data_IF_270180540726
#
_entry.id   IF_270180540726
#
_cell.length_a   1.000
_cell.length_b   1.000
_cell.length_c   1.000
_cell.angle_alpha   90.00
_cell.angle_beta   90.00
_cell.angle_gamma   90.00
#
_symmetry.space_group_name_H-M   'P 1'
#
loop_
_entity.id
_entity.type
_entity.pdbx_description
1 polymer ?
#
# COMPACT_ATOMS: atom_id res chain seq x y z
N UNK A 1 35.89 14.49 -12.46
CA UNK A 1 35.03 14.06 -11.01
C UNK A 1 33.92 13.86 -12.22
N UNK A 2 33.50 12.89 -12.04
CA UNK A 2 31.59 12.16 -12.66
C UNK A 2 30.74 12.27 -11.85
N UNK A 3 29.85 13.39 -12.19
CA UNK A 3 28.83 13.73 -10.57
C UNK A 3 27.49 12.81 -11.18
N UNK A 4 27.20 12.15 -12.46
CA UNK A 4 26.35 11.19 -12.56
C UNK A 4 26.78 9.92 -11.77
N UNK A 5 28.02 9.50 -12.01
CA UNK A 5 28.76 8.16 -11.17
C UNK A 5 28.47 8.44 -9.65
N UNK A 6 28.76 9.64 -9.30
CA UNK A 6 28.68 10.06 -7.66
C UNK A 6 27.22 9.82 -7.36
N UNK A 7 26.25 10.20 -7.98
CA UNK A 7 24.81 10.23 -7.82
C UNK A 7 24.15 8.68 -7.79
N UNK A 8 24.70 8.30 -8.97
CA UNK A 8 24.40 6.64 -8.89
C UNK A 8 24.87 6.00 -7.93
N UNK A 9 26.41 6.36 -7.45
CA UNK A 9 26.93 5.88 -6.30
C UNK A 9 26.28 6.13 -5.02
N UNK A 10 25.53 7.06 -4.76
CA UNK A 10 24.88 7.60 -3.69
C UNK A 10 23.08 6.58 -4.04
N UNK A 11 22.62 6.57 -4.89
CA UNK A 11 21.28 6.17 -5.57
C UNK A 11 21.73 4.54 -5.45
N UNK A 12 23.04 3.84 -5.27
CA UNK A 12 23.17 2.72 -4.96
C UNK A 12 22.17 2.01 -4.03
N UNK A 13 20.91 1.35 -4.11
CA UNK A 13 19.50 0.72 -3.10
C UNK A 13 20.76 0.15 -2.64
N UNK A 14 20.69 1.48 -1.58
CA UNK A 14 21.13 0.65 0.23
C UNK A 14 19.61 0.44 0.83
N UNK A 15 19.57 -1.04 1.42
CA UNK A 15 18.97 -1.89 1.71
C UNK A 15 17.24 -1.76 0.78
N UNK A 16 16.85 -2.85 0.44
CA UNK A 16 15.64 -2.89 -0.21
C UNK A 16 14.53 -3.59 0.94
N UNK A 17 14.65 -2.94 2.16
CA UNK A 17 14.25 -4.07 2.79
C UNK A 17 14.09 -2.94 4.41
N UNK A 18 12.79 -3.06 4.84
CA UNK A 18 12.64 -2.63 6.03
C UNK A 18 12.16 -3.45 6.93
N UNK A 19 12.62 -3.61 8.12
CA UNK A 19 11.93 -4.54 9.28
C UNK A 19 11.44 -3.65 10.42
N UNK A 20 10.56 -3.74 10.74
CA UNK A 20 9.76 -3.80 12.03
C UNK A 20 9.52 -4.60 12.58
N UNK A 21 10.08 -4.19 13.88
CA UNK A 21 10.17 -5.37 15.24
C UNK A 21 8.95 -4.92 16.36
N UNK A 22 7.68 -5.59 16.02
CA UNK A 22 6.79 -5.59 16.98
C UNK A 22 5.85 -6.78 17.48
N UNK A 23 5.81 -6.60 19.11
CA UNK A 23 5.95 -7.92 19.95
C UNK A 23 6.67 -9.42 19.92
N UNK A 24 7.70 -8.55 19.86
CA UNK A 24 8.94 -9.68 19.53
C UNK A 24 8.93 -10.86 18.49
N UNK A 25 8.69 -9.90 17.35
CA UNK A 25 8.75 -10.82 15.88
C UNK A 25 9.22 -9.34 15.16
N UNK A 26 9.82 -9.39 13.68
CA UNK A 26 10.45 -8.74 13.17
C UNK A 26 9.47 -9.10 11.72
N UNK A 27 9.53 -8.10 11.49
CA UNK A 27 7.95 -8.24 9.94
C UNK A 27 9.00 -7.62 8.60
N UNK A 28 9.63 -8.25 8.04
CA UNK A 28 10.35 -7.71 6.73
C UNK A 28 9.10 -6.84 5.65
N UNK A 29 9.59 -5.83 5.20
CA UNK A 29 8.88 -5.42 3.81
C UNK A 29 9.81 -4.77 2.94
N UNK A 30 9.47 -4.75 1.82
CA UNK A 30 10.55 -4.27 0.50
C UNK A 30 10.51 -2.84 0.68
N UNK A 31 11.12 -2.34 0.30
CA UNK A 31 10.65 -0.65 -0.08
C UNK A 31 10.42 -0.79 -1.67
N UNK A 32 9.67 0.68 -1.80
CA UNK A 32 8.82 1.07 -2.89
C UNK A 32 9.32 2.04 -3.62
N UNK A 33 10.98 1.57 -4.10
CA UNK A 33 11.75 2.62 -4.99
C UNK A 33 11.47 3.33 -6.11
N UNK A 34 10.22 3.44 -6.99
CA UNK A 34 9.98 3.45 -7.72
C UNK A 34 8.63 4.39 -7.92
N UNK A 35 8.12 5.48 -8.15
CA UNK A 35 6.86 6.52 -8.19
C UNK A 35 6.02 5.19 -9.22
N UNK A 36 6.20 4.97 -10.34
CA UNK A 36 5.15 3.92 -10.87
C UNK A 36 5.02 3.39 -10.10
N UNK A 37 5.65 1.95 -9.97
CA UNK A 37 4.88 1.10 -8.57
C UNK A 37 3.97 1.55 -7.68
N UNK A 38 4.40 2.73 -6.97
CA UNK A 38 3.85 3.29 -6.20
C UNK A 38 2.56 3.87 -6.59
N UNK A 39 2.53 4.03 -7.88
CA UNK A 39 1.22 4.32 -8.42
C UNK A 39 0.09 3.44 -8.10
N UNK A 40 0.83 2.39 -9.14
CA UNK A 40 -0.08 0.87 -9.25
C UNK A 40 -0.38 0.40 -7.96
N UNK A 41 0.45 0.60 -6.79
CA UNK A 41 -0.14 -0.34 -6.12
C UNK A 41 -0.78 0.60 -5.37
N UNK A 42 -1.19 2.21 -4.92
CA UNK A 42 -2.15 3.49 -4.73
C UNK A 42 -3.57 2.49 -5.85
N UNK A 43 -3.58 2.57 -6.73
CA UNK A 43 -4.53 1.92 -7.68
C UNK A 43 -5.43 0.72 -7.12
N UNK A 44 -4.17 -0.42 -7.22
CA UNK A 44 -5.01 -1.53 -6.94
C UNK A 44 -5.31 -1.95 -5.13
N UNK A 45 -4.84 -0.84 -4.13
CA UNK A 45 -5.34 -0.43 -2.83
C UNK A 45 -6.68 0.07 -2.93
N UNK A 46 -6.96 0.58 -4.07
CA UNK A 46 -8.20 1.76 -4.11
C UNK A 46 -9.50 0.53 -4.45
N UNK A 47 -9.01 -0.03 -5.63
CA UNK A 47 -9.85 -0.99 -6.13
C UNK A 47 -10.07 -2.06 -5.24
N UNK A 48 -8.74 -2.69 -4.32
CA UNK A 48 -9.24 -3.68 -3.20
C UNK A 48 -10.31 -3.11 -1.67
N UNK A 49 -9.95 -1.69 -1.65
CA UNK A 49 -10.45 -1.22 -0.39
C UNK A 49 -12.27 -1.13 -0.86
N UNK A 50 -12.46 -0.83 -2.12
CA UNK A 50 -13.85 -0.78 -3.15
C UNK A 50 -13.90 -2.18 -3.12
N UNK A 51 -13.51 -3.33 -3.04
CA UNK A 51 -14.01 -5.11 -3.35
C UNK A 51 -14.18 -5.28 -1.89
N UNK A 52 -13.61 -4.77 -0.94
CA UNK A 52 -13.70 -5.20 0.76
C UNK A 52 -15.17 -4.55 1.33
N UNK A 53 -15.49 -3.16 0.83
CA UNK A 53 -16.80 -2.40 1.50
C UNK A 53 -18.19 -3.14 0.36
N UNK A 54 -18.14 -3.17 -0.66
CA UNK A 54 -19.18 -3.14 -1.63
C UNK A 54 -19.31 -4.75 -1.48
N UNK A 55 -18.49 -5.42 -2.34
CA UNK A 55 -18.70 -6.49 -2.49
C UNK A 55 -17.39 -7.72 -1.67
N UNK A 56 -17.18 -7.90 -0.19
CA UNK A 56 -16.63 -8.56 0.34
C UNK A 56 -16.74 -9.85 -0.30
N UNK A 57 -15.51 -10.97 -0.20
CA UNK A 57 -15.22 -12.45 -0.22
C UNK A 57 -16.25 -13.00 1.00
N UNK A 58 -16.97 -14.22 0.44
CA UNK A 58 -17.81 -14.47 1.53
C UNK A 58 -16.94 -15.34 3.07
N UNK A 59 -15.82 -15.57 2.22
CA UNK A 59 -14.76 -16.38 3.32
C UNK A 59 -14.13 -15.38 4.18
N UNK A 60 -13.82 -13.55 3.90
CA UNK A 60 -13.25 -12.72 4.45
C UNK A 60 -14.33 -11.94 5.45
N UNK A 61 -15.84 -12.04 5.10
CA UNK A 61 -16.62 -11.44 5.52
C UNK A 61 -16.70 -11.29 7.04
N UNK A 62 -16.29 -11.81 8.04
CA UNK A 62 -16.06 -12.16 9.52
C UNK A 62 -14.83 -11.17 9.73
N UNK A 63 -13.73 -11.27 9.10
CA UNK A 63 -12.70 -10.21 9.31
C UNK A 63 -12.66 -8.78 8.59
N UNK A 64 -13.22 -8.67 7.59
CA UNK A 64 -13.42 -7.62 6.56
C UNK A 64 -13.34 -6.15 7.22
N UNK A 65 -12.63 -5.28 7.05
CA UNK A 65 -12.77 -3.81 7.34
C UNK A 65 -13.74 -3.28 7.12
N UNK A 66 -14.32 -2.24 8.56
CA UNK A 66 -15.43 -1.52 8.07
C UNK A 66 -14.68 -0.32 7.23
N UNK A 67 -13.75 0.02 7.65
CA UNK A 67 -12.83 1.69 6.85
C UNK A 67 -12.55 0.75 5.30
N UNK A 68 -12.73 1.66 4.30
CA UNK A 68 -11.84 1.51 3.48
C UNK A 68 -10.25 1.80 3.56
N UNK A 69 -10.20 2.77 4.50
CA UNK A 69 -8.64 3.66 4.81
C UNK A 69 -8.12 2.18 5.16
N UNK A 70 -8.18 1.59 6.21
CA UNK A 70 -7.65 -0.12 6.95
C UNK A 70 -7.78 -1.39 5.68
N UNK A 71 -8.42 -0.63 4.62
CA UNK A 71 -8.59 -2.20 3.60
C UNK A 71 -7.29 -1.71 3.08
N UNK A 72 -7.39 -0.01 2.48
CA UNK A 72 -6.10 0.41 1.68
C UNK A 72 -4.37 -0.11 2.24
N UNK A 73 -4.39 0.07 3.78
CA UNK A 73 -3.50 -0.34 4.57
C UNK A 73 -3.03 -1.78 4.71
N UNK A 74 -4.09 -2.78 4.66
CA UNK A 74 -4.10 -3.71 4.60
C UNK A 74 -3.24 -4.20 3.11
N UNK A 75 -3.66 -4.12 2.35
CA UNK A 75 -3.07 -4.10 0.86
C UNK A 75 -2.01 -3.73 0.66
N UNK A 76 -1.25 -2.73 1.45
CA UNK A 76 0.35 -1.58 1.12
C UNK A 76 0.86 -2.88 1.73
N UNK A 77 0.45 -3.04 3.50
CA UNK A 77 1.04 -4.07 3.98
C UNK A 77 1.37 -5.48 3.28
N UNK A 78 -0.18 -6.22 2.91
CA UNK A 78 0.33 -7.56 2.28
C UNK A 78 1.71 -7.40 0.95
N UNK A 79 1.28 -6.38 -0.14
CA UNK A 79 2.07 -5.98 -1.03
C UNK A 79 3.70 -5.58 -1.08
N UNK A 80 3.78 -5.46 0.15
CA UNK A 80 5.27 -5.12 0.67
C UNK A 80 5.80 -5.76 1.55
N UNK A 81 5.08 -7.35 2.16
CA UNK A 81 5.82 -8.27 2.94
C UNK A 81 6.35 -9.16 2.22
N UNK A 82 7.68 -9.32 2.65
CA UNK A 82 8.77 -10.14 2.19
C UNK A 82 8.29 -11.71 2.13
N UNK A 83 7.67 -12.28 3.28
CA UNK A 83 7.25 -13.18 3.86
C UNK A 83 5.86 -13.45 3.03
N UNK A 84 5.48 -14.14 2.17
CA UNK A 84 4.67 -15.13 0.86
C UNK A 84 3.50 -15.52 2.61
N UNK A 85 3.81 -15.75 3.32
CA UNK A 85 2.27 -16.14 4.37
C UNK A 85 2.16 -14.30 5.16
N UNK A 86 2.24 -13.65 4.70
CA UNK A 86 1.75 -12.17 5.73
C UNK A 86 0.26 -11.78 4.02
N UNK A 87 -0.04 -12.67 3.99
CA UNK A 87 -1.27 -12.18 2.90
C UNK A 87 -1.99 -11.10 3.44
N UNK A 88 -2.80 -10.47 2.02
CA UNK A 88 -4.21 -9.67 2.94
C UNK A 88 -5.21 -9.95 3.81
N UNK A 89 -4.92 -11.54 3.94
CA UNK A 89 -6.16 -12.31 5.15
C UNK A 89 -5.49 -12.21 6.25
N UNK A 90 -4.02 -12.48 6.43
CA UNK A 90 -3.33 -11.90 7.63
C UNK A 90 -3.41 -11.12 8.09
N UNK A 91 -3.08 -9.93 7.32
CA UNK A 91 -2.92 -8.25 7.79
C UNK A 91 -4.82 -8.10 8.19
N UNK A 92 -5.63 -8.45 7.90
CA UNK A 92 -6.95 -8.41 7.87
C UNK A 92 -7.56 -8.29 9.27
N UNK A 93 -6.81 -10.21 9.72
CA UNK A 93 -7.12 -10.69 10.80
C UNK A 93 -6.29 -10.05 11.87
N UNK A 94 -4.84 -9.88 11.69
CA UNK A 94 -4.43 -8.53 12.92
C UNK A 94 -4.96 -7.29 13.08
N UNK A 95 -5.85 -7.01 12.00
CA UNK A 95 -6.32 -5.45 11.83
C UNK A 95 -7.83 -5.65 12.98
N UNK A 96 -8.19 -7.01 12.75
CA UNK A 96 -9.56 -7.20 13.64
C UNK A 96 -9.58 -7.52 14.90
N UNK A 97 -8.14 -8.42 14.89
CA UNK A 97 -8.12 -8.85 16.19
C UNK A 97 -7.14 -8.18 17.32
N UNK A 98 -6.00 -7.49 16.65
CA UNK A 98 -4.48 -6.33 17.11
C UNK A 98 -4.46 -5.17 16.61
N UNK A 99 -5.61 -4.50 16.93
CA UNK A 99 -5.86 -3.19 16.15
C UNK A 99 -4.54 -2.91 16.50
N UNK A 100 -3.81 -2.15 17.83
CA UNK A 100 -3.11 -1.19 18.20
C UNK A 100 -1.55 -1.87 18.04
N UNK A 101 -1.36 -3.43 17.34
CA UNK A 101 -0.08 -3.81 16.69
C UNK A 101 -0.11 -3.28 15.25
N UNK A 102 -1.45 -3.59 14.23
CA UNK A 102 -1.95 -3.66 13.10
C UNK A 102 -1.21 -2.27 12.87
N UNK A 103 -1.80 -0.91 13.45
CA UNK A 103 -1.05 0.46 13.46
C UNK A 103 -0.04 0.78 14.07
N UNK A 104 0.81 0.20 15.31
CA UNK A 104 2.26 0.33 15.53
C UNK A 104 2.78 -0.11 13.73
N UNK A 105 2.68 -1.00 13.46
CA UNK A 105 3.75 -1.71 12.48
C UNK A 105 3.30 -1.02 11.00
N UNK A 106 2.01 -0.16 10.80
CA UNK A 106 1.78 0.73 9.40
C UNK A 106 2.46 2.07 9.43
N UNK A 107 2.03 2.33 10.72
CA UNK A 107 2.82 3.87 10.73
C UNK A 107 4.14 3.61 11.12
N UNK A 108 4.57 2.59 11.29
CA UNK A 108 6.35 2.90 10.93
C UNK A 108 6.46 2.25 9.67
N UNK A 109 5.78 1.59 8.84
CA UNK A 109 6.20 1.39 7.11
C UNK A 109 5.89 2.48 6.66
N UNK A 110 4.63 3.27 7.17
CA UNK A 110 4.41 4.39 6.29
C UNK A 110 5.42 5.79 6.72
N UNK A 111 6.05 6.04 7.48
CA UNK A 111 7.05 6.92 7.90
C UNK A 111 8.08 6.45 7.00
N UNK A 112 8.28 5.42 6.62
CA UNK A 112 9.83 4.92 6.39
C UNK A 112 9.34 5.23 4.56
N UNK A 113 8.43 4.72 3.94
CA UNK A 113 7.89 5.02 2.48
C UNK A 113 7.75 6.15 2.51
N UNK A 114 7.92 7.06 3.23
CA UNK A 114 6.88 8.14 3.15
C UNK A 114 6.35 8.56 2.35
N UNK A 115 4.90 7.36 2.58
CA UNK A 115 3.84 7.08 2.13
C UNK A 115 2.68 8.31 2.87
N UNK A 116 2.64 9.18 1.89
CA UNK A 116 1.27 10.55 2.51
C UNK A 116 0.01 9.84 2.05
N UNK A 117 -1.17 8.67 2.50
CA UNK A 117 -2.20 9.22 2.11
C UNK A 117 -3.28 10.31 2.58
N UNK A 118 -2.47 11.30 2.24
CA UNK A 118 -2.75 12.82 2.48
C UNK A 118 -3.98 13.59 1.64
N UNK A 119 -4.87 12.79 1.16
CA UNK A 119 -6.16 13.50 0.69
C UNK A 119 -6.12 14.50 -1.00
N UNK A 120 -4.80 14.37 -1.39
CA UNK A 120 -5.04 14.53 -2.98
C UNK A 120 -4.80 13.76 -3.88
N UNK A 121 -5.37 12.40 -3.54
CA UNK A 121 -5.88 11.63 -4.68
C UNK A 121 -7.18 11.74 -4.89
N UNK A 122 -7.77 12.66 -4.60
CA UNK A 122 -8.98 13.13 -4.88
C UNK A 122 -9.06 13.66 -6.17
N UNK A 123 -7.74 13.78 -6.51
CA UNK A 123 -7.77 14.82 -7.98
C UNK A 123 -7.49 13.61 -9.34
N UNK A 124 -7.03 12.40 -8.67
CA UNK A 124 -6.34 11.19 -9.81
C UNK A 124 -7.83 10.09 -10.33
N UNK A 125 -8.74 10.07 -9.22
CA UNK A 125 -9.85 10.05 -9.37
C UNK A 125 -10.88 10.97 -10.53
N UNK A 126 -10.66 12.00 -10.28
CA UNK A 126 -11.38 13.13 -11.30
C UNK A 126 -10.60 12.73 -12.16
N UNK A 127 -9.27 12.95 -12.60
CA UNK A 127 -8.45 12.76 -13.79
C UNK A 127 -9.26 11.47 -14.30
N UNK A 128 -9.08 10.62 -13.98
CA UNK A 128 -9.68 9.18 -14.75
C UNK A 128 -10.83 9.19 -15.58
N UNK A 129 -11.66 10.41 -14.84
CA UNK A 129 -13.44 10.98 -15.27
C UNK A 129 -13.49 11.39 -16.39
N UNK A 130 -11.99 12.62 -16.34
CA UNK A 130 -11.98 13.62 -17.57
C UNK A 130 -11.11 12.61 -18.69
N UNK A 131 -10.49 12.22 -18.48
CA UNK A 131 -9.88 11.36 -20.09
C UNK A 131 -11.16 10.36 -20.89
N UNK A 132 -11.55 9.58 -19.62
CA UNK A 132 -12.69 8.74 -20.34
C UNK A 132 -14.04 9.66 -20.62
N UNK A 133 -14.39 10.58 -20.41
CA UNK A 133 -15.02 12.16 -21.17
C UNK A 133 -14.56 12.58 -22.61
N UNK A 134 -13.69 12.22 -22.91
CA UNK A 134 -12.62 13.28 -23.84
C UNK A 134 -13.11 11.83 -25.36
N UNK A 135 -12.84 10.39 -24.93
CA UNK A 135 -13.00 9.76 -26.02
C UNK A 135 -13.85 9.39 -26.89
N UNK A 136 -15.39 10.13 -26.37
CA UNK A 136 -16.49 9.63 -26.83
C UNK A 136 -17.26 10.64 -27.71
N UNK A 137 -16.64 11.32 -28.83
CA UNK A 137 -17.04 11.64 -30.37
C UNK A 137 -17.33 10.96 -31.04
N UNK A 138 -18.74 10.45 -31.47
CA UNK A 138 -18.56 9.85 -32.41
C UNK A 138 -18.81 10.63 -33.78
N UNK A 139 -17.98 10.82 -34.89
CA UNK A 139 -18.29 11.09 -36.21
C UNK A 139 -19.28 9.81 -36.94
#
# INVERSE_FOLDING_TARGET
MNLLADILAETAPKATTLEVSALGRVYRFRTVDDYSELYEMKREATAFAKKMTENCPGNWAKIAPTSPEVACMVFFMAATSEDPQMTQEFWLTIAKHRAGLFETIFTRLEAELQFNFVGREADLVDAEKKDSKATSNPE
#
